data_IF_113076534208
#
_entry.id   IF_113076534208
#
_cell.length_a   1.000
_cell.length_b   1.000
_cell.length_c   1.000
_cell.angle_alpha   90.00
_cell.angle_beta   90.00
_cell.angle_gamma   90.00
#
_symmetry.space_group_name_H-M   'P 1'
#
loop_
_entity.id
_entity.type
_entity.pdbx_description
1 polymer ?
#
# COMPACT_ATOMS: atom_id res chain seq x y z
N UNK A 1 -8.14 -19.25 8.14
CA UNK A 1 -8.26 -18.53 8.59
C UNK A 1 -7.22 -17.53 9.16
N UNK A 2 -6.62 -16.80 8.76
CA UNK A 2 -5.54 -15.80 9.40
C UNK A 2 -5.96 -14.46 9.45
N UNK A 3 -5.75 -14.25 10.82
CA UNK A 3 -6.12 -12.87 11.99
C UNK A 3 -5.88 -11.62 11.08
N UNK A 4 -6.93 -11.00 11.37
CA UNK A 4 -6.66 -8.86 10.83
C UNK A 4 -6.23 -8.93 12.37
N UNK A 5 -4.95 -8.38 12.27
CA UNK A 5 -4.51 -7.64 13.67
C UNK A 5 -3.84 -6.37 12.26
N UNK A 6 -5.02 -5.58 12.64
CA UNK A 6 -5.17 -4.31 12.02
C UNK A 6 -3.61 -3.48 12.90
N UNK A 7 -2.19 -3.54 11.58
CA UNK A 7 -1.43 -2.92 12.34
C UNK A 7 -1.27 -1.53 13.03
N UNK A 8 -2.24 -0.69 13.02
CA UNK A 8 -2.67 0.43 13.48
C UNK A 8 -3.18 0.43 14.76
N UNK A 9 -2.58 -0.17 15.49
CA UNK A 9 -2.44 -0.46 17.43
C UNK A 9 -4.42 -0.45 17.37
N UNK A 10 -5.19 -0.91 17.04
CA UNK A 10 -6.29 -1.08 17.01
C UNK A 10 -7.54 -0.42 16.53
N UNK A 11 -7.24 0.55 15.53
CA UNK A 11 -8.13 1.11 14.83
C UNK A 11 -8.16 0.64 13.41
N UNK A 12 -9.65 1.03 13.30
CA UNK A 12 -9.61 0.37 11.40
C UNK A 12 -9.19 1.20 10.89
N UNK A 13 -8.23 0.35 9.43
CA UNK A 13 -7.59 0.83 8.16
C UNK A 13 -8.75 1.57 7.52
N UNK A 14 -8.73 2.64 6.90
CA UNK A 14 -9.59 2.62 5.66
C UNK A 14 -9.51 1.47 4.71
N UNK A 15 -11.34 1.54 4.17
CA UNK A 15 -11.36 0.24 3.32
C UNK A 15 -10.32 0.05 1.66
N UNK A 16 -10.12 1.23 1.66
CA UNK A 16 -9.18 1.43 0.13
C UNK A 16 -7.93 0.75 0.38
N UNK A 17 -6.97 0.11 1.54
CA UNK A 17 -5.86 0.21 1.65
C UNK A 17 -5.94 -1.36 2.55
N UNK A 18 -5.08 -2.25 2.44
CA UNK A 18 -4.56 -3.09 2.81
C UNK A 18 -3.11 -3.11 3.38
N UNK A 19 -2.69 -3.39 4.25
CA UNK A 19 -1.06 -3.55 4.99
C UNK A 19 -0.38 -4.51 5.55
N UNK A 20 0.95 -4.14 5.27
CA UNK A 20 2.00 -5.37 5.64
C UNK A 20 2.89 -4.94 6.32
N UNK A 21 3.49 -4.93 6.95
CA UNK A 21 4.95 -4.89 7.57
C UNK A 21 5.87 -5.17 6.86
N UNK A 22 6.51 -3.91 6.55
CA UNK A 22 7.56 -4.49 5.75
C UNK A 22 9.32 -5.27 6.04
N UNK A 23 9.49 -5.49 5.15
CA UNK A 23 11.28 -5.80 5.89
C UNK A 23 11.94 -5.28 7.17
N UNK A 24 12.02 -4.26 6.15
CA UNK A 24 12.57 -2.65 7.33
C UNK A 24 11.75 -3.05 9.05
N UNK A 25 12.57 -2.90 10.24
CA UNK A 25 11.65 -2.42 10.82
C UNK A 25 11.16 -1.00 10.84
N UNK A 26 9.56 -0.92 11.31
CA UNK A 26 9.08 0.58 11.32
C UNK A 26 8.32 0.93 10.04
N UNK A 27 8.54 0.13 8.91
CA UNK A 27 8.11 0.33 7.90
C UNK A 27 6.94 -0.83 7.24
N UNK A 28 5.84 -0.07 6.63
CA UNK A 28 4.52 -0.57 6.17
C UNK A 28 4.08 -0.55 5.00
N UNK A 29 3.95 -1.65 4.48
CA UNK A 29 4.06 -1.55 2.65
C UNK A 29 2.31 -1.22 2.77
N UNK A 30 1.57 -0.67 2.00
CA UNK A 30 -0.02 -0.10 1.32
C UNK A 30 0.14 -1.07 0.43
N UNK A 31 -1.19 -1.69 0.43
CA UNK A 31 -1.71 -2.06 -1.15
C UNK A 31 -2.98 -1.49 -1.38
N UNK A 32 -3.24 -0.80 -2.36
CA UNK A 32 -4.44 -0.12 -2.84
C UNK A 32 -5.32 -0.92 -3.33
N UNK A 33 -6.48 -1.26 -2.60
CA UNK A 33 -7.19 -2.15 -3.20
C UNK A 33 -8.94 -1.57 -3.70
N UNK A 34 -9.09 -0.61 -3.35
CA UNK A 34 -10.17 0.50 -4.34
C UNK A 34 -9.68 2.04 -4.50
N UNK A 35 -8.89 1.99 -5.72
CA UNK A 35 -8.19 3.44 -6.23
C UNK A 35 -9.08 4.30 -6.18
N UNK A 36 -10.58 4.27 -6.34
CA UNK A 36 -11.34 5.23 -6.74
C UNK A 36 -11.66 6.07 -5.53
N UNK A 37 -11.36 5.30 -4.24
CA UNK A 37 -11.55 5.82 -3.00
C UNK A 37 -10.37 6.49 -2.60
N UNK A 38 -9.07 6.12 -3.03
CA UNK A 38 -7.91 6.66 -2.66
C UNK A 38 -7.83 8.61 -2.93
N UNK A 39 -8.18 9.20 -1.59
CA UNK A 39 -7.82 10.81 -1.50
C UNK A 39 -7.18 11.55 -0.68
N UNK A 40 -6.61 12.98 -0.82
CA UNK A 40 -5.09 13.20 -0.19
C UNK A 40 -5.99 13.22 1.48
N UNK A 41 -7.08 13.31 1.88
CA UNK A 41 -7.31 13.69 3.17
C UNK A 41 -7.45 11.90 3.56
N UNK A 42 -7.82 10.99 2.95
CA UNK A 42 -7.94 9.61 3.63
C UNK A 42 -6.19 8.92 3.19
N UNK A 43 -5.82 9.30 2.21
CA UNK A 43 -3.82 9.09 2.53
C UNK A 43 -3.45 9.09 3.95
N UNK A 44 -3.90 10.83 3.65
CA UNK A 44 -3.07 11.76 5.23
C UNK A 44 -3.33 11.13 6.39
N UNK A 45 -4.73 10.67 6.18
CA UNK A 45 -5.09 9.96 7.87
C UNK A 45 -4.83 8.45 8.22
N UNK A 46 -4.58 7.91 6.84
CA UNK A 46 -4.05 6.89 7.33
C UNK A 46 -2.55 6.54 7.32
N UNK A 47 -1.95 7.46 6.92
CA UNK A 47 -0.52 7.72 7.71
C UNK A 47 -0.39 8.06 8.73
N UNK A 48 -1.17 9.24 9.60
CA UNK A 48 -1.47 9.56 10.96
C UNK A 48 -1.59 8.26 11.76
N UNK A 49 -2.45 7.32 11.58
CA UNK A 49 -3.17 6.17 11.91
C UNK A 49 -1.71 5.21 11.84
N UNK A 50 -1.17 4.87 11.04
CA UNK A 50 0.32 4.54 11.25
C UNK A 50 1.57 4.73 11.92
N UNK A 51 1.35 6.29 12.03
CA UNK A 51 2.22 6.97 12.46
C UNK A 51 2.27 6.54 14.21
N UNK A 52 0.62 7.03 14.55
CA UNK A 52 0.39 6.51 16.22
C UNK A 52 0.59 5.16 16.32
N UNK A 53 0.65 4.51 15.24
CA UNK A 53 1.08 3.21 15.98
C UNK A 53 2.82 2.67 15.45
N UNK A 54 3.53 3.19 15.58
CA UNK A 54 4.98 3.52 15.76
C UNK A 54 5.99 2.98 14.27
N UNK A 55 4.78 3.07 12.77
CA UNK A 55 5.40 3.48 11.78
C UNK A 55 6.13 4.64 11.45
N UNK A 56 7.34 4.67 11.02
CA UNK A 56 7.86 5.75 10.13
C UNK A 56 7.99 5.67 8.85
N UNK A 57 7.45 5.08 8.32
CA UNK A 57 7.83 4.95 6.73
C UNK A 57 6.26 3.82 6.37
N UNK A 58 6.06 4.73 5.16
CA UNK A 58 4.45 3.96 4.77
C UNK A 58 5.59 3.96 3.31
N UNK A 59 5.35 3.00 2.43
CA UNK A 59 5.71 2.46 1.49
C UNK A 59 4.57 1.98 0.59
N UNK A 60 4.07 1.89 -1.29
CA UNK A 60 3.50 2.03 -1.89
C UNK A 60 3.66 1.74 -3.33
N UNK A 61 3.51 0.66 -4.06
CA UNK A 61 3.48 0.61 -5.59
C UNK A 61 2.38 1.21 -6.31
N UNK A 62 2.30 2.50 -5.89
CA UNK A 62 1.28 3.16 -7.09
C UNK A 62 2.40 2.95 -8.26
N UNK A 63 1.23 1.92 -8.71
CA UNK A 63 1.37 1.30 -10.12
C UNK A 63 0.89 2.38 -11.19
N UNK A 64 -0.54 2.87 -11.27
CA UNK A 64 -1.42 4.02 -11.79
C UNK A 64 -1.11 5.20 -11.68
N UNK A 65 -1.19 5.88 -12.43
CA UNK A 65 -0.92 7.70 -12.48
C UNK A 65 -2.48 8.23 -11.56
N UNK A 66 -3.52 7.57 -11.45
CA UNK A 66 -5.03 7.61 -10.90
C UNK A 66 -3.99 7.84 -8.77
N UNK A 67 -3.51 6.64 -8.85
CA UNK A 67 -2.96 6.52 -7.19
C UNK A 67 -1.81 7.56 -7.18
N UNK A 68 -1.44 8.18 -7.83
CA UNK A 68 0.28 9.27 -7.75
C UNK A 68 -0.27 10.23 -7.41
N UNK A 69 -1.54 10.76 -8.03
CA UNK A 69 -1.67 12.08 -7.56
C UNK A 69 -2.48 12.22 -6.03
N UNK A 70 -3.36 11.58 -5.53
CA UNK A 70 -4.02 11.74 -4.66
C UNK A 70 -2.66 11.43 -3.47
N UNK A 71 -1.68 10.57 -3.62
CA UNK A 71 -0.65 10.01 -2.71
C UNK A 71 0.07 11.18 -2.73
N UNK A 72 0.50 11.61 -3.75
CA UNK A 72 1.66 12.88 -4.05
C UNK A 72 1.11 14.01 -2.88
N UNK A 73 -0.12 14.47 -3.12
CA UNK A 73 -0.92 15.79 -2.61
C UNK A 73 -0.76 15.13 -0.99
N UNK A 74 -1.12 13.65 -0.54
CA UNK A 74 -0.77 13.42 0.86
C UNK A 74 0.65 13.16 1.59
N UNK A 75 1.71 13.89 0.47
CA UNK A 75 2.89 13.77 0.79
C UNK A 75 3.97 12.87 0.65
N UNK A 76 3.04 11.72 -0.07
CA UNK A 76 4.00 10.72 -0.37
C UNK A 76 4.83 10.79 -1.71
N UNK A 77 6.57 10.73 -2.00
CA UNK A 77 7.68 11.13 -2.94
C UNK A 77 7.57 9.77 -3.74
N UNK A 78 8.22 9.70 -4.76
CA UNK A 78 8.91 8.80 -5.48
C UNK A 78 10.03 8.69 -4.92
N UNK A 79 10.58 7.23 -4.33
CA UNK A 79 11.43 6.96 -3.60
C UNK A 79 12.68 6.27 -4.63
N UNK A 80 12.32 5.05 -5.62
CA UNK A 80 12.60 4.37 -6.31
C UNK A 80 11.61 4.02 -7.49
N UNK A 81 12.47 3.89 -8.64
CA UNK A 81 11.85 2.41 -9.83
C UNK A 81 11.86 1.76 -9.79
N UNK A 82 10.71 0.89 -9.44
CA UNK A 82 10.77 -0.87 -9.45
C UNK A 82 11.04 -1.51 -10.76
N UNK A 83 12.16 -2.77 -10.42
CA UNK A 83 11.99 -3.38 -11.94
C UNK A 83 10.58 -4.38 -11.74
N UNK A 84 9.74 -4.37 -13.05
CA UNK A 84 8.58 -5.51 -13.03
C UNK A 84 9.17 -6.52 -13.91
N UNK A 85 9.07 -7.81 -12.65
CA UNK A 85 9.15 -9.12 -13.25
C UNK A 85 7.97 -9.34 -13.66
N UNK A 86 7.75 -9.94 -15.12
CA UNK A 86 7.12 -10.56 -16.38
C UNK A 86 7.37 -11.87 -16.59
N UNK A 87 6.41 -12.41 -17.06
CA UNK A 87 6.45 -13.84 -17.80
C UNK A 87 5.57 -14.20 -18.34
N UNK A 88 5.53 -14.86 -20.29
CA UNK A 88 4.81 -15.47 -20.71
C UNK A 88 4.28 -16.45 -20.43
N UNK A 89 2.72 -16.01 -20.49
CA UNK A 89 1.79 -17.08 -19.25
C UNK A 89 1.74 -18.18 -20.93
N UNK A 90 1.62 -17.58 -21.98
CA UNK A 90 1.68 -18.44 -23.22
C UNK A 90 2.62 -19.89 -22.86
N UNK A 91 3.79 -19.43 -22.45
CA UNK A 91 4.63 -20.69 -22.28
C UNK A 91 4.37 -21.31 -21.22
N UNK A 92 2.98 -21.28 -20.58
CA UNK A 92 3.09 -22.91 -19.89
C UNK A 92 2.02 -23.93 -20.30
N UNK A 93 2.22 -25.13 -19.74
CA UNK A 93 1.89 -25.99 -20.49
C UNK A 93 0.13 -26.11 -20.45
N UNK A 94 -0.52 -26.72 -21.57
CA UNK A 94 -2.00 -26.34 -21.01
C UNK A 94 -2.51 -27.16 -20.06
N UNK A 95 -3.25 -26.70 -19.27
CA UNK A 95 -4.29 -27.26 -18.11
C UNK A 95 -4.72 -28.74 -18.50
N UNK A 96 -4.47 -29.64 -17.63
CA UNK A 96 -5.15 -31.16 -18.02
C UNK A 96 -6.91 -30.71 -17.57
#
# INVERSE_FOLDING_TARGET
>A
MAVRTSPAGGQALPGWVRTRAGADPGTVHLTVVEPAAVTADAATRCCTLLAAAGYRRAITNAMAEVDTTALTAAGFRVAERLDLLGRGLEDLPARP
#
